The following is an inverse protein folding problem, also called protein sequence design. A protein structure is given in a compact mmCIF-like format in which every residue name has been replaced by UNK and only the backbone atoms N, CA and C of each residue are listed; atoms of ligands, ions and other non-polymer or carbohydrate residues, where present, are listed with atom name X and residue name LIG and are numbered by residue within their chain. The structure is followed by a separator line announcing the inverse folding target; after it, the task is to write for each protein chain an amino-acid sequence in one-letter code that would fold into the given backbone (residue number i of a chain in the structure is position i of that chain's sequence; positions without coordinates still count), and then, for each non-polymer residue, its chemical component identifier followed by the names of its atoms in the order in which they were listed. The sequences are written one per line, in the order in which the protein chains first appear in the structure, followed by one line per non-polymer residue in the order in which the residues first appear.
data_IF_701121844894
#
_entry.id   IF_701121844894
#
_cell.length_a   1.000
_cell.length_b   1.000
_cell.length_c   1.000
_cell.angle_alpha   90.00
_cell.angle_beta   90.00
_cell.angle_gamma   90.00
#
_symmetry.space_group_name_H-M   'P 1'
#
loop_
_entity.id
_entity.type
_entity.pdbx_description
1 polymer ?
#
# COMPACT_ATOMS: atom_id res chain seq x y z
N UNK A 1 -30.34 2.47 -55.40
CA UNK A 1 -31.46 2.38 -55.70
C UNK A 1 -31.85 0.76 -54.59
N UNK A 2 -33.38 1.25 -53.65
CA UNK A 2 -33.71 2.04 -53.18
C UNK A 2 -33.03 1.99 -51.57
N UNK A 3 -33.65 3.24 -50.63
CA UNK A 3 -34.61 3.92 -50.29
C UNK A 3 -36.06 3.10 -50.12
N UNK A 4 -36.59 2.98 -49.04
CA UNK A 4 -37.36 2.99 -48.76
C UNK A 4 -37.52 3.67 -47.60
N UNK A 5 -38.24 5.32 -47.72
CA UNK A 5 -38.66 5.92 -46.84
C UNK A 5 -39.87 5.64 -46.69
N UNK A 6 -40.51 5.62 -45.38
CA UNK A 6 -41.14 6.32 -45.19
C UNK A 6 -42.97 5.84 -45.18
N UNK A 7 -43.66 5.55 -44.12
CA UNK A 7 -44.94 5.78 -43.82
C UNK A 7 -45.33 5.64 -42.41
N UNK A 8 -45.61 6.70 -41.19
CA UNK A 8 -46.39 7.82 -42.05
C UNK A 8 -47.78 7.52 -41.06
N UNK A 9 -48.16 6.81 -39.70
CA UNK A 9 -49.59 7.12 -39.25
C UNK A 9 -49.00 7.45 -37.47
N UNK A 10 -49.37 8.69 -37.40
CA UNK A 10 -49.62 9.63 -36.92
C UNK A 10 -51.10 9.44 -35.74
N UNK A 11 -51.20 9.77 -34.64
CA UNK A 11 -51.41 10.65 -34.05
C UNK A 11 -52.44 9.94 -33.02
N UNK A 12 -52.53 10.38 -31.28
CA UNK A 12 -53.17 10.56 -30.50
C UNK A 12 -54.03 9.45 -29.96
N UNK A 13 -53.39 8.73 -28.46
CA UNK A 13 -54.75 8.99 -27.74
C UNK A 13 -53.22 9.38 -26.34
N UNK A 14 -53.52 10.30 -25.81
CA UNK A 14 -53.56 10.36 -23.95
C UNK A 14 -52.71 9.35 -22.93
N UNK A 15 -52.05 10.77 -22.56
CA UNK A 15 -51.48 10.00 -21.00
C UNK A 15 -52.16 9.28 -20.44
N UNK A 16 -51.77 8.53 -19.58
CA UNK A 16 -52.28 7.85 -18.60
C UNK A 16 -50.79 7.03 -17.73
N UNK A 17 -50.27 7.83 -16.44
CA UNK A 17 -49.30 7.64 -15.44
C UNK A 17 -49.57 6.41 -14.57
N UNK A 18 -48.93 5.51 -14.71
CA UNK A 18 -48.83 3.97 -13.85
C UNK A 18 -47.92 2.86 -14.52
N UNK A 19 -46.59 3.08 -13.80
CA UNK A 19 -46.15 2.05 -13.08
C UNK A 19 -45.41 0.67 -14.14
N UNK A 20 -44.10 0.32 -13.41
CA UNK A 20 -43.41 -0.74 -13.66
C UNK A 20 -43.25 -1.36 -15.21
N UNK A 21 -42.00 -0.73 -15.61
CA UNK A 21 -41.40 -1.80 -16.82
C UNK A 21 -40.16 -1.74 -15.89
N UNK A 22 -40.13 -2.87 -15.57
CA UNK A 22 -38.52 -3.30 -15.28
C UNK A 22 -37.44 -3.51 -16.34
N UNK A 23 -36.67 -2.64 -16.77
CA UNK A 23 -35.53 -3.33 -17.59
C UNK A 23 -34.60 -4.36 -17.04
N UNK A 24 -34.59 -5.06 -17.66
CA UNK A 24 -33.64 -6.59 -17.37
C UNK A 24 -32.44 -5.59 -17.11
N UNK A 25 -32.14 -5.33 -16.02
CA UNK A 25 -30.74 -5.46 -15.47
C UNK A 25 -29.94 -6.20 -15.34
N UNK A 26 -29.03 -5.93 -16.66
CA UNK A 26 -28.12 -6.31 -16.85
C UNK A 26 -26.56 -7.09 -16.02
N UNK A 27 -26.33 -8.29 -15.57
CA UNK A 27 -25.38 -8.43 -14.63
C UNK A 27 -24.35 -7.70 -14.69
N UNK A 28 -24.68 -6.40 -13.47
CA UNK A 28 -23.52 -4.99 -13.63
C UNK A 28 -22.12 -5.99 -12.91
N UNK A 29 -21.94 -6.78 -12.10
CA UNK A 29 -20.81 -7.52 -11.92
C UNK A 29 -20.10 -6.77 -11.42
N UNK A 30 -20.88 -5.82 -10.26
CA UNK A 30 -20.31 -5.14 -9.38
C UNK A 30 -19.69 -3.43 -9.63
N UNK A 31 -19.71 -3.16 -11.28
CA UNK A 31 -18.92 -1.99 -11.58
C UNK A 31 -19.96 -0.87 -11.09
N UNK A 32 -20.79 -0.74 -11.17
CA UNK A 32 -21.72 0.63 -10.25
C UNK A 32 -21.23 1.05 -8.23
N UNK A 33 -21.04 -0.47 -7.97
CA UNK A 33 -20.67 -0.56 -6.50
C UNK A 33 -19.06 0.24 -6.33
N UNK A 34 -18.37 -0.16 -7.80
CA UNK A 34 -16.57 -0.40 -7.84
C UNK A 34 -16.55 1.54 -7.94
N UNK A 35 -17.72 2.20 -8.98
CA UNK A 35 -17.81 3.62 -9.29
C UNK A 35 -17.71 4.58 -7.60
N UNK A 36 -19.07 3.60 -7.12
CA UNK A 36 -19.09 4.61 -5.82
C UNK A 36 -18.17 4.49 -4.52
N UNK A 37 -16.97 3.39 -4.82
CA UNK A 37 -15.71 3.61 -4.29
C UNK A 37 -14.92 4.86 -4.09
N UNK A 38 -14.87 5.04 -5.31
CA UNK A 38 -14.30 6.80 -5.66
C UNK A 38 -15.26 8.07 -5.53
N UNK A 39 -16.55 7.91 -5.34
CA UNK A 39 -16.95 9.30 -5.17
C UNK A 39 -16.74 9.98 -3.73
N UNK A 40 -17.13 11.16 -3.90
CA UNK A 40 -16.71 12.12 -2.96
C UNK A 40 -17.63 12.26 -2.10
N UNK A 41 -16.64 11.49 -0.41
CA UNK A 41 -17.67 12.21 0.74
C UNK A 41 -16.55 12.63 1.69
N UNK A 42 -17.18 13.29 2.35
CA UNK A 42 -16.75 14.45 3.30
C UNK A 42 -16.17 13.35 4.87
N UNK A 43 -14.90 13.43 5.18
CA UNK A 43 -14.60 12.58 6.26
C UNK A 43 -15.39 13.29 7.47
N UNK A 44 -15.58 12.43 8.40
CA UNK A 44 -16.57 12.22 9.76
C UNK A 44 -15.45 12.91 10.70
N UNK A 45 -15.94 13.91 11.53
CA UNK A 45 -15.11 14.77 12.38
C UNK A 45 -15.35 13.59 13.81
N UNK A 46 -14.17 13.57 14.89
CA UNK A 46 -14.05 12.75 15.39
C UNK A 46 -14.24 13.72 17.00
N UNK A 47 -15.21 13.53 17.85
CA UNK A 47 -15.19 14.01 19.08
C UNK A 47 -13.20 14.57 20.08
N UNK A 48 -12.85 15.75 19.73
CA UNK A 48 -11.67 15.75 20.76
C UNK A 48 -11.08 15.18 21.90
N UNK A 49 -12.48 15.17 22.85
CA UNK A 49 -12.13 14.42 23.79
C UNK A 49 -11.19 13.39 23.71
N UNK A 50 -10.13 13.77 24.86
CA UNK A 50 -8.86 12.13 24.58
C UNK A 50 -8.21 12.00 23.66
N UNK A 51 -8.27 12.77 22.25
CA UNK A 51 -7.25 12.13 21.21
C UNK A 51 -6.21 12.79 21.48
N UNK A 52 -5.69 13.88 22.03
CA UNK A 52 -4.45 14.32 22.80
C UNK A 52 -3.78 13.40 23.56
N UNK A 53 -4.28 12.65 24.79
CA UNK A 53 -3.49 11.53 25.43
C UNK A 53 -3.13 10.27 24.30
N UNK A 54 -4.09 9.69 23.48
CA UNK A 54 -3.58 8.68 22.75
C UNK A 54 -2.90 8.88 21.84
N UNK A 55 -2.61 10.07 21.29
CA UNK A 55 -1.57 10.37 19.74
C UNK A 55 -0.15 10.47 21.17
N UNK A 56 -0.26 11.21 21.96
CA UNK A 56 0.92 11.20 23.01
C UNK A 56 1.50 10.11 22.99
N UNK A 57 0.32 9.13 23.98
CA UNK A 57 1.03 7.37 24.15
C UNK A 57 1.88 6.90 22.68
N UNK A 58 0.90 7.10 21.52
CA UNK A 58 1.07 6.58 19.81
C UNK A 58 2.48 6.85 19.73
N UNK A 59 2.79 8.38 20.09
CA UNK A 59 4.16 9.45 19.78
C UNK A 59 5.60 8.90 20.87
N UNK A 60 5.48 8.64 21.90
CA UNK A 60 6.10 8.16 22.87
C UNK A 60 6.71 6.72 22.34
N UNK A 61 5.26 5.83 22.13
CA UNK A 61 6.28 4.81 21.73
C UNK A 61 6.97 4.68 20.15
N UNK A 62 6.54 5.06 19.17
CA UNK A 62 6.76 5.75 17.68
C UNK A 62 8.85 5.98 18.00
N UNK A 63 8.75 6.74 19.01
CA UNK A 63 9.94 7.91 19.65
C UNK A 63 10.88 6.68 20.07
N UNK A 64 10.47 6.37 21.15
CA UNK A 64 11.26 4.94 21.51
C UNK A 64 11.51 4.23 20.89
N UNK A 65 10.84 3.09 19.97
CA UNK A 65 11.45 2.77 18.76
C UNK A 65 11.91 2.80 17.75
N UNK A 66 12.20 4.38 17.73
CA UNK A 66 12.94 5.04 16.68
C UNK A 66 14.44 5.41 17.43
N UNK A 67 14.44 5.89 18.72
CA UNK A 67 15.64 5.68 19.42
C UNK A 67 16.55 4.33 19.31
N UNK A 68 15.94 3.73 19.90
CA UNK A 68 16.51 2.42 20.23
C UNK A 68 17.09 2.07 18.93
N UNK A 69 16.49 1.95 17.42
CA UNK A 69 16.92 1.78 16.28
C UNK A 69 18.39 2.35 15.87
N UNK A 70 17.59 3.84 16.37
CA UNK A 70 19.21 4.83 16.00
C UNK A 70 20.11 4.36 16.87
N UNK A 71 19.67 4.27 17.88
CA UNK A 71 20.83 3.41 18.81
C UNK A 71 21.88 2.66 18.85
N UNK A 72 21.07 1.57 17.94
CA UNK A 72 21.76 -0.37 17.37
C UNK A 72 22.30 0.32 16.30
N UNK A 73 22.03 1.29 15.33
CA UNK A 73 22.47 1.49 14.47
C UNK A 73 23.90 2.10 14.39
N UNK A 74 23.94 3.25 15.27
CA UNK A 74 24.58 4.27 16.08
C UNK A 74 26.28 3.30 16.65
N UNK A 75 26.01 2.20 17.30
CA UNK A 75 26.75 0.78 17.38
C UNK A 75 26.91 0.60 16.68
N UNK A 76 25.70 -0.36 15.59
CA UNK A 76 26.63 -0.72 14.22
C UNK A 76 27.50 -0.42 13.63
N UNK A 77 27.03 1.19 13.12
CA UNK A 77 28.27 1.75 12.31
C UNK A 77 29.69 2.58 13.39
N UNK A 78 29.75 2.17 14.35
CA UNK A 78 30.81 2.19 15.12
C UNK A 78 31.73 1.03 14.40
N UNK A 79 31.71 -0.24 14.28
CA UNK A 79 32.47 -1.34 13.44
C UNK A 79 33.05 -1.33 12.22
N UNK A 80 33.65 -1.17 12.13
CA UNK A 80 35.13 -0.87 11.04
C UNK A 80 34.47 -2.11 10.36
N UNK A 81 34.48 -2.01 8.97
CA UNK A 81 34.11 -3.30 8.69
C UNK A 81 34.92 -3.08 6.97
N UNK A 82 35.68 -4.39 6.73
CA UNK A 82 36.59 -3.71 5.55
C UNK A 82 35.79 -4.24 4.20
N UNK A 83 36.23 -3.97 2.96
CA UNK A 83 35.54 -3.33 1.74
C UNK A 83 35.50 -4.89 1.05
N UNK A 84 36.61 -5.17 1.05
CA UNK A 84 37.09 -7.12 0.61
C UNK A 84 36.08 -8.25 0.94
N UNK A 85 35.54 -7.99 2.49
CA UNK A 85 35.12 -8.93 3.01
C UNK A 85 33.12 -9.20 2.73
N UNK A 86 32.89 -7.47 2.38
CA UNK A 86 31.95 -7.07 1.61
C UNK A 86 31.80 -7.87 0.23
N UNK A 87 32.51 -7.52 0.15
CA UNK A 87 32.65 -7.68 -2.10
C UNK A 87 32.33 -9.27 -1.90
N UNK A 88 32.94 -10.16 -0.67
CA UNK A 88 33.17 -11.56 -1.06
C UNK A 88 32.17 -11.67 -0.86
N UNK A 89 31.06 -11.53 0.18
CA UNK A 89 29.62 -11.73 0.53
C UNK A 89 28.52 -11.48 -0.44
N UNK A 90 28.47 -10.44 -1.45
CA UNK A 90 28.18 -9.57 -2.48
C UNK A 90 27.90 -10.63 -3.68
N UNK A 91 29.26 -11.20 -3.99
CA UNK A 91 29.76 -12.07 -4.75
C UNK A 91 29.56 -13.60 -4.93
N UNK A 92 29.00 -13.80 -3.33
CA UNK A 92 28.91 -15.68 -2.81
C UNK A 92 27.56 -15.60 -2.68
N UNK A 93 26.72 -14.80 -1.88
CA UNK A 93 25.82 -14.72 -1.71
C UNK A 93 24.80 -14.13 -2.52
N UNK A 94 25.12 -13.10 -3.61
CA UNK A 94 24.07 -12.89 -4.62
C UNK A 94 23.64 -11.65 -4.07
N UNK A 95 23.87 -10.90 -2.82
CA UNK A 95 23.48 -9.74 -1.97
C UNK A 95 23.44 -8.60 -2.40
N UNK A 96 22.65 -7.49 -2.16
CA UNK A 96 22.96 -6.27 -2.50
C UNK A 96 24.06 -5.59 -1.07
N UNK A 97 24.75 -4.74 -1.48
CA UNK A 97 25.69 -4.01 -0.69
C UNK A 97 25.37 -3.59 0.68
N UNK A 98 24.28 -2.90 0.75
CA UNK A 98 23.74 -2.80 1.27
C UNK A 98 23.60 -3.65 2.66
N UNK A 99 22.65 -5.12 2.39
CA UNK A 99 22.61 -6.10 3.12
C UNK A 99 23.83 -6.51 3.48
N UNK A 100 24.73 -7.15 2.70
CA UNK A 100 26.14 -7.71 2.85
C UNK A 100 26.80 -6.55 4.02
N UNK A 101 27.03 -5.28 3.65
CA UNK A 101 27.39 -4.59 4.88
C UNK A 101 26.77 -4.08 6.58
N UNK A 102 25.64 -4.37 6.68
CA UNK A 102 24.76 -4.21 7.60
C UNK A 102 24.66 -5.75 8.17
N UNK A 103 24.77 -7.08 7.81
CA UNK A 103 25.21 -8.47 8.06
C UNK A 103 26.56 -8.30 8.82
N UNK A 104 27.43 -7.66 7.84
CA UNK A 104 28.97 -7.95 8.67
C UNK A 104 29.20 -6.94 9.60
N UNK A 105 28.33 -5.75 9.73
CA UNK A 105 28.16 -5.00 10.89
C UNK A 105 27.25 -5.41 12.12
N UNK A 106 26.20 -6.03 11.50
CA UNK A 106 25.97 -6.76 12.96
C UNK A 106 27.08 -7.88 13.59
N UNK A 107 27.82 -8.88 13.33
CA UNK A 107 28.51 -9.48 13.47
C UNK A 107 30.01 -8.81 13.78
N UNK A 108 30.11 -7.26 13.85
CA UNK A 108 31.64 -6.98 14.18
C UNK A 108 32.54 -6.93 13.25
N UNK A 109 32.05 -7.49 12.26
CA UNK A 109 33.31 -7.39 10.79
C UNK A 109 33.98 -9.17 10.70
N UNK A 110 32.94 -10.25 11.59
CA UNK A 110 32.97 -11.57 11.08
C UNK A 110 32.65 -11.55 9.97
N UNK A 111 33.30 -12.31 9.41
CA UNK A 111 32.91 -12.93 8.19
C UNK A 111 31.95 -14.18 8.65
N UNK A 112 32.66 -15.08 8.80
CA UNK A 112 32.69 -16.38 9.13
C UNK A 112 30.97 -16.65 9.53
N UNK A 113 30.90 -15.53 10.99
CA UNK A 113 29.07 -15.57 11.26
C UNK A 113 28.42 -14.76 10.57
N UNK A 114 29.14 -13.91 9.94
CA UNK A 114 28.09 -13.44 8.91
C UNK A 114 27.66 -14.56 7.77
N UNK A 115 28.33 -14.69 6.95
CA UNK A 115 28.11 -16.08 6.04
C UNK A 115 27.26 -17.16 6.73
N UNK A 116 27.45 -17.91 8.29
CA UNK A 116 26.36 -19.01 8.84
C UNK A 116 25.16 -18.16 9.24
N UNK A 117 24.85 -16.80 9.42
CA UNK A 117 23.71 -16.19 9.73
C UNK A 117 23.06 -16.47 8.26
N UNK A 118 23.88 -15.85 7.07
CA UNK A 118 22.49 -15.75 6.08
C UNK A 118 22.56 -17.12 5.27
N UNK A 119 23.20 -18.44 5.87
CA UNK A 119 23.10 -19.35 5.48
C UNK A 119 21.82 -20.65 6.53
N UNK A 120 21.78 -19.59 7.35
CA UNK A 120 20.83 -20.42 8.48
C UNK A 120 19.45 -19.93 8.45
#
# INVERSE_FOLDING_TARGET
MADEEINGDTDDIQHDKDKTQKKTAKHDSGVADLEKVTDYAEEKEISSQDISGALSLIGDRRNKEAAERLEKEKELQKVSVRKDDIELIVKEMEISRTLAERTLREHRGDVVAALTTLTN
#
